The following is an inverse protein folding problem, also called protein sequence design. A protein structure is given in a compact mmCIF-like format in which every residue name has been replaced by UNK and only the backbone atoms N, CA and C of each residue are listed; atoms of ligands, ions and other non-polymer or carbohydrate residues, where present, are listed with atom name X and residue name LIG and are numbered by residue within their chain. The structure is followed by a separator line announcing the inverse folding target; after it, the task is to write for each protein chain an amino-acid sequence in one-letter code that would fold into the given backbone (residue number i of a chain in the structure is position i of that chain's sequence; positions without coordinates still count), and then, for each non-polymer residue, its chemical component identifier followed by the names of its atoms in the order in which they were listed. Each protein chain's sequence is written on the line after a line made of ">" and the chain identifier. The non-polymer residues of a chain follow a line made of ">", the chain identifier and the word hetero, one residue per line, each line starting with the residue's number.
data_IF_598691076504
#
_entry.id   IF_598691076504
#
_cell.length_a   1.000
_cell.length_b   1.000
_cell.length_c   1.000
_cell.angle_alpha   90.00
_cell.angle_beta   90.00
_cell.angle_gamma   90.00
#
_symmetry.space_group_name_H-M   'P 1'
#
loop_
_entity.id
_entity.type
_entity.pdbx_description
1 polymer ?
#
# COMPACT_ATOMS: atom_id res chain seq x y z
N UNK A 1 2.16 -0.50 -8.40
CA UNK A 1 1.69 -2.06 -8.56
C UNK A 1 0.63 -2.29 -7.75
N UNK A 2 -0.81 -1.91 -7.59
CA UNK A 2 -1.37 -2.41 -6.60
C UNK A 2 -1.91 -3.55 -7.34
N UNK A 3 -1.17 -4.88 -7.53
CA UNK A 3 -1.49 -5.87 -7.04
C UNK A 3 -2.83 -6.35 -5.97
N UNK A 4 -3.31 -6.00 -5.98
CA UNK A 4 -5.01 -7.15 -4.84
C UNK A 4 -4.89 -8.10 -5.43
N UNK A 5 -4.21 -9.40 -4.75
CA UNK A 5 -4.31 -10.42 -5.51
C UNK A 5 -5.88 -10.87 -5.50
N UNK A 6 -6.32 -10.81 -6.83
CA UNK A 6 -7.76 -11.71 -7.30
C UNK A 6 -7.55 -12.73 -6.87
N UNK A 7 -7.49 -13.14 -5.36
CA UNK A 7 -7.98 -14.63 -5.27
C UNK A 7 -9.49 -14.70 -4.80
N UNK A 8 -9.72 -14.46 -5.53
CA UNK A 8 -11.56 -15.29 -6.42
C UNK A 8 -11.03 -16.35 -6.88
N UNK A 9 -10.75 -17.51 -6.47
CA UNK A 9 -11.05 -18.92 -6.71
C UNK A 9 -12.24 -19.07 -6.49
N UNK A 10 -12.95 -19.67 -7.45
CA UNK A 10 -14.22 -20.49 -7.47
C UNK A 10 -15.10 -20.87 -6.32
N UNK A 11 -15.57 -19.84 -5.41
CA UNK A 11 -15.82 -20.04 -3.97
C UNK A 11 -17.64 -20.24 -4.37
N UNK A 12 -18.08 -21.31 -4.62
CA UNK A 12 -19.39 -21.73 -4.64
C UNK A 12 -20.35 -21.07 -3.64
N UNK A 13 -21.61 -20.12 -4.35
CA UNK A 13 -22.24 -19.83 -2.91
C UNK A 13 -23.31 -20.77 -1.95
N UNK A 14 -22.57 -22.05 -1.68
CA UNK A 14 -23.17 -22.75 -1.14
C UNK A 14 -21.97 -23.78 -0.36
N UNK A 15 -22.09 -24.04 1.24
CA UNK A 15 -20.90 -24.92 1.71
C UNK A 15 -21.25 -26.38 1.66
N UNK A 16 -21.03 -27.02 1.39
CA UNK A 16 -20.68 -28.39 1.46
C UNK A 16 -20.28 -29.36 2.52
N UNK A 17 -21.38 -29.64 3.57
CA UNK A 17 -20.95 -30.47 4.59
C UNK A 17 -20.32 -31.99 4.33
N UNK A 18 -19.11 -31.99 5.18
CA UNK A 18 -18.57 -33.68 5.77
C UNK A 18 -19.19 -34.71 5.72
N UNK A 19 -20.46 -34.04 6.19
CA UNK A 19 -21.61 -35.73 6.45
C UNK A 19 -22.26 -35.99 4.62
N UNK A 20 -22.20 -35.18 3.68
CA UNK A 20 -22.19 -35.41 2.27
C UNK A 20 -21.18 -36.64 2.25
N UNK A 21 -20.11 -36.39 2.09
CA UNK A 21 -18.94 -37.23 1.93
C UNK A 21 -19.24 -38.64 2.75
N UNK A 22 -19.52 -37.95 4.35
CA UNK A 22 -19.39 -39.39 4.92
C UNK A 22 -20.61 -40.44 4.83
N UNK A 23 -21.61 -39.79 3.88
CA UNK A 23 -22.92 -40.59 3.44
C UNK A 23 -22.67 -41.36 2.22
N UNK A 24 -21.58 -40.76 1.53
CA UNK A 24 -21.46 -41.66 0.17
C UNK A 24 -20.74 -42.87 0.68
N UNK A 25 -19.37 -42.64 1.50
CA UNK A 25 -18.49 -43.64 2.04
C UNK A 25 -19.35 -44.76 2.90
N UNK A 26 -21.03 -44.22 3.73
CA UNK A 26 -21.13 -45.33 3.96
C UNK A 26 -22.22 -45.95 3.14
N UNK A 27 -22.82 -45.65 1.94
CA UNK A 27 -23.57 -46.21 0.78
C UNK A 27 -22.62 -47.52 0.13
N UNK A 28 -21.00 -46.72 -0.44
CA UNK A 28 -20.23 -47.50 -0.63
C UNK A 28 -19.91 -48.99 -0.27
N UNK A 29 -19.85 -48.90 0.85
CA UNK A 29 -19.90 -49.83 2.12
C UNK A 29 -20.98 -50.60 2.66
N UNK A 30 -22.23 -50.30 2.02
CA UNK A 30 -23.33 -50.57 2.58
C UNK A 30 -23.46 -50.63 4.13
N UNK A 31 -22.89 -49.45 4.84
CA UNK A 31 -22.94 -49.18 6.15
C UNK A 31 -24.23 -48.30 6.52
N UNK A 32 -25.10 -48.33 7.57
CA UNK A 32 -26.02 -47.58 7.90
C UNK A 32 -25.51 -46.72 9.07
N UNK A 33 -25.77 -45.51 9.05
CA UNK A 33 -25.22 -44.58 10.70
C UNK A 33 -25.98 -45.25 11.75
N UNK A 34 -26.04 -46.28 12.28
CA UNK A 34 -26.94 -47.03 12.91
C UNK A 34 -25.46 -47.62 13.75
N UNK A 35 -25.45 -48.56 12.28
CA UNK A 35 -24.40 -49.55 12.29
C UNK A 35 -22.79 -48.54 12.40
N UNK A 36 -22.57 -47.51 12.17
CA UNK A 36 -21.49 -46.35 12.19
C UNK A 36 -21.37 -45.87 13.36
N UNK A 37 -22.45 -45.59 14.24
CA UNK A 37 -22.41 -45.10 15.48
C UNK A 37 -22.11 -46.31 16.39
N UNK A 38 -22.65 -47.56 16.13
CA UNK A 38 -22.09 -48.53 17.10
C UNK A 38 -20.52 -49.09 16.97
N UNK A 39 -20.04 -48.15 15.45
CA UNK A 39 -18.83 -48.72 15.54
C UNK A 39 -18.01 -47.42 15.97
N UNK A 40 -18.05 -46.78 16.06
CA UNK A 40 -17.50 -45.50 16.50
C UNK A 40 -17.94 -45.42 17.75
N UNK A 41 -18.19 -46.06 18.82
CA UNK A 41 -18.60 -45.71 19.93
C UNK A 41 -19.13 -44.15 20.21
N UNK A 42 -20.30 -43.93 19.26
CA UNK A 42 -21.07 -42.63 19.30
C UNK A 42 -22.68 -42.96 19.23
N UNK A 43 -23.36 -41.97 19.57
CA UNK A 43 -24.69 -42.06 19.94
C UNK A 43 -25.37 -42.11 18.27
N UNK A 44 -26.14 -42.61 17.92
CA UNK A 44 -26.81 -42.44 16.37
C UNK A 44 -27.58 -40.61 16.18
N UNK A 45 -27.59 -40.14 17.03
CA UNK A 45 -28.00 -39.10 17.21
C UNK A 45 -26.77 -37.80 16.51
N UNK A 46 -25.53 -38.39 17.24
CA UNK A 46 -24.43 -37.48 16.92
C UNK A 46 -24.04 -38.24 15.85
N UNK A 47 -23.93 -38.98 14.86
CA UNK A 47 -23.54 -39.65 13.65
C UNK A 47 -24.70 -38.68 12.61
N UNK A 48 -25.56 -38.29 12.97
CA UNK A 48 -26.77 -38.06 12.20
C UNK A 48 -26.60 -36.34 12.25
N UNK A 49 -26.02 -35.74 13.67
CA UNK A 49 -25.90 -34.28 13.61
C UNK A 49 -24.41 -33.94 12.85
N UNK A 50 -23.67 -34.85 12.72
CA UNK A 50 -22.45 -34.60 11.46
C UNK A 50 -22.78 -34.93 9.71
N UNK A 51 -23.58 -35.92 10.00
CA UNK A 51 -23.99 -36.07 8.64
C UNK A 51 -24.42 -34.86 7.70
N UNK A 52 -25.39 -34.30 9.10
CA UNK A 52 -26.45 -33.12 8.51
C UNK A 52 -25.34 -31.55 8.67
N UNK A 53 -24.17 -31.68 9.13
CA UNK A 53 -23.49 -30.83 9.26
C UNK A 53 -23.51 -29.58 10.29
N UNK A 54 -24.54 -30.10 11.22
CA UNK A 54 -24.79 -29.28 12.49
C UNK A 54 -23.87 -29.34 13.41
N UNK A 55 -23.22 -30.66 13.97
CA UNK A 55 -22.03 -30.83 14.82
C UNK A 55 -20.77 -30.84 13.76
N UNK A 56 -19.56 -30.48 14.42
CA UNK A 56 -18.31 -30.34 13.85
C UNK A 56 -17.86 -32.07 13.78
N UNK A 57 -16.51 -32.26 13.11
CA UNK A 57 -16.15 -33.71 12.97
C UNK A 57 -14.42 -33.10 14.20
N UNK A 58 -14.54 -33.69 15.28
CA UNK A 58 -13.44 -33.23 15.95
C UNK A 58 -12.23 -34.16 15.87
N UNK A 59 -11.28 -34.14 16.14
CA UNK A 59 -9.87 -34.78 16.04
C UNK A 59 -10.22 -35.91 16.86
N UNK A 60 -10.98 -36.60 17.90
CA UNK A 60 -11.35 -37.72 18.42
C UNK A 60 -12.27 -38.01 17.26
N UNK A 61 -13.07 -37.79 17.05
CA UNK A 61 -14.03 -38.19 16.07
C UNK A 61 -13.63 -38.51 14.58
N UNK A 62 -13.05 -38.05 14.07
CA UNK A 62 -12.12 -37.98 13.39
C UNK A 62 -11.17 -39.37 12.93
N UNK A 63 -10.41 -39.24 13.70
CA UNK A 63 -9.83 -40.82 13.96
C UNK A 63 -10.81 -42.10 14.36
N UNK A 64 -11.86 -42.01 15.05
CA UNK A 64 -13.08 -42.72 15.43
C UNK A 64 -13.14 -43.63 14.35
N UNK A 65 -14.07 -42.35 13.11
CA UNK A 65 -14.16 -42.88 11.72
C UNK A 65 -13.13 -42.96 11.07
N UNK A 66 -11.96 -42.93 10.90
CA UNK A 66 -10.95 -43.40 10.21
C UNK A 66 -10.89 -45.22 10.48
N UNK A 67 -10.44 -45.44 11.51
CA UNK A 67 -11.41 -46.76 12.14
C UNK A 67 -11.82 -47.39 11.77
N UNK A 68 -13.57 -46.93 11.56
CA UNK A 68 -14.89 -47.55 10.93
C UNK A 68 -14.56 -47.60 9.75
N UNK A 69 -13.95 -46.09 8.79
CA UNK A 69 -14.18 -46.17 7.87
C UNK A 69 -13.23 -46.23 6.65
N UNK A 70 -11.87 -46.52 7.12
CA UNK A 70 -10.70 -46.78 6.37
C UNK A 70 -10.13 -45.48 5.77
N UNK A 71 -10.91 -44.05 6.00
CA UNK A 71 -11.17 -42.96 5.18
C UNK A 71 -10.00 -41.94 6.26
N UNK A 72 -8.98 -41.64 5.40
CA UNK A 72 -7.57 -41.00 7.07
C UNK A 72 -8.35 -39.81 7.43
N UNK A 73 -8.52 -39.95 8.56
CA UNK A 73 -8.58 -38.51 9.73
C UNK A 73 -8.63 -37.35 8.90
N UNK A 74 -7.19 -36.79 8.48
CA UNK A 74 -7.10 -35.88 7.65
C UNK A 74 -7.68 -35.12 6.87
N UNK A 75 -8.51 -36.00 6.41
CA UNK A 75 -9.27 -35.96 4.99
C UNK A 75 -10.70 -35.43 5.53
N UNK A 76 -11.08 -36.00 7.14
CA UNK A 76 -12.66 -35.28 7.77
C UNK A 76 -12.20 -34.38 8.06
N UNK A 77 -10.72 -33.94 8.88
CA UNK A 77 -10.51 -32.52 9.36
C UNK A 77 -10.44 -31.55 8.11
N UNK A 78 -10.06 -31.88 7.07
CA UNK A 78 -10.03 -30.70 5.93
C UNK A 78 -11.36 -30.56 5.44
N UNK A 79 -12.31 -31.53 5.02
CA UNK A 79 -13.12 -31.02 4.89
C UNK A 79 -14.40 -30.68 5.94
N UNK A 80 -14.17 -30.67 7.45
CA UNK A 80 -14.48 -29.82 8.41
C UNK A 80 -13.93 -28.70 8.60
N UNK A 81 -12.76 -28.41 8.16
CA UNK A 81 -12.04 -27.03 8.55
C UNK A 81 -12.64 -25.93 7.04
N UNK A 82 -12.62 -26.96 5.66
CA UNK A 82 -12.94 -26.01 4.41
C UNK A 82 -14.73 -25.68 4.56
N UNK A 83 -15.74 -26.55 5.18
CA UNK A 83 -16.68 -26.25 5.27
C UNK A 83 -17.20 -25.59 6.29
N UNK A 84 -16.35 -25.55 7.57
CA UNK A 84 -16.60 -24.35 8.54
C UNK A 84 -16.17 -22.72 7.88
N UNK A 85 -15.01 -23.00 7.46
CA UNK A 85 -14.33 -21.36 6.86
C UNK A 85 -14.92 -21.22 5.60
N UNK A 86 -16.50 -21.81 4.41
CA UNK A 86 -17.39 -21.79 3.85
C UNK A 86 -18.19 -20.89 4.20
N UNK A 87 -18.96 -21.85 5.70
CA UNK A 87 -19.82 -21.54 6.08
C UNK A 87 -19.76 -19.52 6.29
N UNK A 88 -18.22 -19.15 7.27
CA UNK A 88 -18.25 -18.15 8.04
C UNK A 88 -18.04 -16.91 7.01
N UNK A 89 -17.55 -17.54 5.83
CA UNK A 89 -17.46 -16.71 4.33
C UNK A 89 -19.08 -16.08 3.79
N UNK A 90 -19.63 -17.31 3.87
CA UNK A 90 -21.26 -16.85 3.26
C UNK A 90 -22.06 -15.91 4.67
N UNK A 91 -21.60 -16.11 5.77
CA UNK A 91 -22.38 -15.43 6.67
C UNK A 91 -22.51 -13.71 6.73
N UNK A 92 -23.19 -13.30 5.75
CA UNK A 92 -23.08 -11.97 5.14
C UNK A 92 -23.66 -10.87 6.51
N UNK A 93 -24.24 -11.60 7.89
CA UNK A 93 -24.56 -11.34 8.67
C UNK A 93 -23.72 -11.08 9.90
N UNK A 94 -22.33 -11.34 9.91
CA UNK A 94 -21.56 -11.06 10.58
C UNK A 94 -20.78 -9.81 9.83
N UNK A 95 -20.52 -9.37 8.98
CA UNK A 95 -20.57 -8.38 7.81
C UNK A 95 -21.09 -7.24 8.07
N UNK A 96 -22.42 -7.17 8.36
CA UNK A 96 -23.43 -6.21 8.85
C UNK A 96 -23.32 -5.16 9.09
N UNK A 97 -22.67 -4.87 10.52
CA UNK A 97 -21.94 -4.37 11.55
C UNK A 97 -20.76 -3.07 10.67
N UNK A 98 -20.32 -3.58 9.78
CA UNK A 98 -18.93 -3.05 9.38
C UNK A 98 -19.43 -2.38 8.10
N UNK A 99 -20.06 -2.50 7.60
CA UNK A 99 -20.83 -2.44 6.46
C UNK A 99 -20.47 -0.75 5.36
N UNK A 100 -21.09 0.46 7.16
CA UNK A 100 -21.15 1.47 7.04
C UNK A 100 -19.14 1.91 7.07
N UNK A 101 -18.50 1.16 6.62
CA UNK A 101 -17.08 1.68 6.82
C UNK A 101 -16.95 2.05 5.22
N UNK A 102 -17.77 1.52 4.27
CA UNK A 102 -17.45 1.95 2.66
C UNK A 102 -18.28 3.44 2.53
N UNK A 103 -18.64 4.06 3.33
CA UNK A 103 -19.22 5.34 3.34
C UNK A 103 -17.93 6.43 4.13
N UNK A 104 -17.46 5.54 4.89
CA UNK A 104 -16.08 6.60 5.29
C UNK A 104 -14.72 6.22 4.74
N UNK A 105 -14.93 6.16 3.83
CA UNK A 105 -13.50 5.76 2.54
C UNK A 105 -14.29 6.56 1.42
N UNK A 106 -12.53 7.19 0.46
CA UNK A 106 -13.14 7.72 -0.81
C UNK A 106 -13.48 6.11 -1.46
N UNK A 107 -14.18 5.00 -1.91
CA UNK A 107 -14.04 4.02 -2.77
C UNK A 107 -14.38 4.18 -3.42
N UNK A 108 -14.56 5.55 -4.57
CA UNK A 108 -15.06 5.99 -6.00
C UNK A 108 -13.48 6.35 -6.29
N UNK A 109 -12.77 6.35 -5.72
CA UNK A 109 -11.31 6.96 -6.37
C UNK A 109 -10.38 5.59 -6.08
N UNK A 110 -10.49 4.86 -5.00
CA UNK A 110 -10.24 3.66 -4.88
C UNK A 110 -10.57 3.06 -5.92
N UNK A 111 -11.90 2.65 -6.63
CA UNK A 111 -12.20 1.82 -7.97
C UNK A 111 -11.76 2.57 -8.98
N UNK A 112 -11.29 3.48 -9.17
CA UNK A 112 -10.73 4.68 -10.04
C UNK A 112 -9.33 4.36 -10.64
N UNK A 113 -8.57 4.07 -9.40
CA UNK A 113 -7.60 4.02 -9.16
C UNK A 113 -6.77 2.55 -8.88
N UNK A 114 -8.03 1.68 -9.39
CA UNK A 114 -7.49 0.24 -10.04
C UNK A 114 -7.46 -0.92 -8.37
N UNK A 115 -7.41 -0.15 -7.30
CA UNK A 115 -7.10 -0.70 -5.87
C UNK A 115 -7.89 -1.43 -5.82
N UNK A 116 -9.90 -1.53 -6.16
CA UNK A 116 -11.07 -2.19 -6.24
C UNK A 116 -11.73 -2.36 -6.95
N UNK A 117 -11.70 -3.65 -7.12
CA UNK A 117 -12.98 -4.60 -8.53
C UNK A 117 -13.61 -3.52 -8.74
N UNK A 118 -13.78 -3.58 -9.93
CA UNK A 118 -15.35 -3.18 -10.62
C UNK A 118 -16.18 -3.88 -10.45
N UNK A 119 -17.76 -3.17 -9.95
CA UNK A 119 -19.19 -3.94 -10.38
C UNK A 119 -19.44 -4.96 -9.10
N UNK A 120 -18.77 -5.07 -7.84
CA UNK A 120 -19.22 -5.79 -6.70
C UNK A 120 -20.05 -5.43 -6.02
N UNK A 121 -20.74 -5.90 -5.53
CA UNK A 121 -21.76 -5.67 -4.39
C UNK A 121 -21.38 -6.00 -3.26
N UNK A 122 -22.07 -5.03 -2.32
CA UNK A 122 -21.54 -4.42 -0.98
C UNK A 122 -20.63 -5.21 -0.12
N UNK A 123 -21.53 -6.56 -0.28
CA UNK A 123 -20.66 -7.21 0.82
C UNK A 123 -18.88 -7.55 0.06
N UNK A 124 -19.00 -8.19 -0.45
CA UNK A 124 -18.16 -8.13 -1.37
C UNK A 124 -16.74 -7.40 -1.41
N UNK A 125 -17.70 -5.85 -1.59
CA UNK A 125 -16.96 -4.61 -1.60
C UNK A 125 -16.20 -4.46 -0.24
N UNK A 126 -16.92 -5.27 1.02
CA UNK A 126 -16.41 -4.84 2.19
C UNK A 126 -15.43 -5.87 2.23
N UNK A 127 -15.35 -6.84 1.88
CA UNK A 127 -14.66 -7.92 2.24
C UNK A 127 -12.79 -7.54 1.46
N UNK A 128 -13.39 -7.07 0.49
CA UNK A 128 -12.08 -6.17 -0.65
C UNK A 128 -11.62 -5.64 0.18
N UNK A 129 -12.26 -4.25 0.52
CA UNK A 129 -12.09 -3.22 1.30
C UNK A 129 -11.02 -3.25 2.66
N UNK A 130 -11.63 -4.51 3.68
CA UNK A 130 -10.96 -5.14 4.33
C UNK A 130 -9.84 -5.28 4.76
N UNK A 131 -9.38 -6.70 3.58
CA UNK A 131 -8.30 -7.06 2.69
C UNK A 131 -7.05 -5.74 2.52
N UNK A 132 -7.55 -5.29 1.64
CA UNK A 132 -6.81 -3.90 1.21
C UNK A 132 -6.04 -3.56 2.70
N UNK A 133 -6.83 -2.32 3.41
CA UNK A 133 -6.72 -1.95 4.40
C UNK A 133 -5.64 -3.11 5.58
N UNK A 134 -6.08 -4.20 5.46
CA UNK A 134 -4.74 -4.93 6.24
C UNK A 134 -6.09 -5.47 7.59
N UNK A 135 -6.82 -4.72 7.67
CA UNK A 135 -8.14 -4.54 9.17
C UNK A 135 -9.20 -5.82 9.06
N UNK A 136 -9.10 -6.23 10.60
CA UNK A 136 -10.53 -7.50 10.42
C UNK A 136 -11.72 -6.80 10.43
N UNK A 137 -12.08 -5.59 11.02
CA UNK A 137 -13.23 -4.78 11.09
C UNK A 137 -13.21 -3.22 11.09
N UNK A 138 -14.08 -2.72 10.93
CA UNK A 138 -14.21 -0.97 11.03
C UNK A 138 -13.70 -0.31 12.49
N UNK A 139 -13.94 -1.21 13.29
CA UNK A 139 -13.37 -1.05 14.52
C UNK A 139 -12.27 -0.73 14.66
N UNK A 140 -11.14 -1.59 13.81
CA UNK A 140 -9.78 -2.30 14.28
C UNK A 140 -9.20 -0.95 13.07
N UNK A 141 -9.90 -0.81 11.93
CA UNK A 141 -9.59 0.47 11.06
C UNK A 141 -9.85 1.86 11.59
N UNK A 142 -11.06 2.10 12.35
CA UNK A 142 -10.93 3.49 13.28
C UNK A 142 -9.81 3.38 14.52
N UNK A 143 -9.32 2.76 14.76
CA UNK A 143 -8.28 2.84 16.06
C UNK A 143 -7.30 3.01 15.25
N UNK A 144 -6.90 2.40 13.87
CA UNK A 144 -5.66 2.49 13.33
C UNK A 144 -5.82 3.54 12.63
N UNK A 145 -6.81 4.85 12.11
CA UNK A 145 -6.81 5.75 12.06
C UNK A 145 -6.27 6.48 12.86
N UNK A 146 -7.30 6.39 14.13
CA UNK A 146 -6.85 7.53 15.42
C UNK A 146 -5.13 7.82 15.33
N UNK A 147 -4.70 6.47 15.67
CA UNK A 147 -3.17 6.11 15.53
C UNK A 147 -2.36 7.25 14.98
N UNK A 148 -2.61 6.96 13.48
CA UNK A 148 -2.24 7.77 12.22
C UNK A 148 -2.13 9.50 12.48
N UNK A 149 -3.66 9.38 12.84
CA UNK A 149 -4.17 11.22 13.06
C UNK A 149 -3.50 11.25 14.11
N UNK A 150 -3.13 11.10 15.28
CA UNK A 150 -2.30 11.16 16.49
C UNK A 150 -0.73 12.09 16.02
N UNK A 151 0.23 10.91 15.07
CA UNK A 151 1.03 10.80 14.49
C UNK A 151 1.78 12.22 13.53
N UNK A 152 -0.04 11.98 12.48
CA UNK A 152 -0.20 13.22 11.45
C UNK A 152 0.41 14.59 12.27
N UNK A 153 -0.13 14.71 13.55
CA UNK A 153 -0.83 16.10 14.37
C UNK A 153 -1.14 17.29 13.22
N UNK A 154 -2.59 16.41 13.02
CA UNK A 154 -3.34 17.28 12.03
C UNK A 154 -3.75 18.25 12.11
N UNK A 155 -3.61 19.73 12.15
CA UNK A 155 -4.03 20.84 11.94
C UNK A 155 -5.38 20.45 11.29
N UNK A 156 -6.03 21.67 12.35
CA UNK A 156 -7.78 20.96 11.57
C UNK A 156 -8.29 21.90 10.52
N UNK A 157 -7.19 22.51 9.99
CA UNK A 157 -7.27 23.38 8.41
C UNK A 157 -7.69 22.33 7.62
N UNK A 158 -8.92 21.72 7.68
CA UNK A 158 -10.37 21.45 6.67
C UNK A 158 -9.98 20.99 5.18
N UNK A 159 -8.73 20.78 4.76
CA UNK A 159 -8.43 20.70 3.66
C UNK A 159 -7.94 19.29 3.21
N UNK A 160 -7.86 18.06 4.38
CA UNK A 160 -7.36 16.36 3.76
C UNK A 160 -8.23 15.70 4.42
N UNK A 161 -9.02 14.95 3.69
CA UNK A 161 -9.92 13.38 4.11
C UNK A 161 -9.01 12.33 4.95
N UNK A 162 -9.08 12.15 6.58
CA UNK A 162 -8.17 11.60 6.85
C UNK A 162 -7.96 9.86 6.24
N UNK A 163 -9.35 9.57 6.16
CA UNK A 163 -9.30 8.71 4.96
C UNK A 163 -8.75 8.23 4.14
N UNK A 164 -8.74 9.24 3.32
CA UNK A 164 -8.02 9.20 2.18
C UNK A 164 -6.18 9.50 2.10
N UNK A 165 -6.04 10.56 3.27
CA UNK A 165 -4.18 10.09 3.37
C UNK A 165 -4.36 8.56 3.88
N UNK A 166 -4.89 7.70 4.64
CA UNK A 166 -4.85 6.83 4.98
C UNK A 166 -4.64 5.57 4.43
N UNK A 167 -5.39 5.48 3.12
CA UNK A 167 -5.73 4.69 1.56
C UNK A 167 -4.64 4.98 1.39
N UNK A 168 -4.16 6.70 0.82
CA UNK A 168 -2.71 6.31 0.05
C UNK A 168 -1.36 6.01 1.12
N UNK A 169 -1.46 6.30 2.21
CA UNK A 169 -0.28 5.28 2.91
C UNK A 169 -0.07 4.37 2.88
N UNK A 170 -1.51 3.97 2.85
CA UNK A 170 -1.88 1.94 2.47
C UNK A 170 -0.76 1.49 0.99
N UNK A 171 -1.27 2.08 0.67
CA UNK A 171 -0.33 2.05 -1.44
C UNK A 171 0.73 1.91 -0.97
N UNK A 172 1.69 2.77 -0.35
CA UNK A 172 2.94 2.62 0.09
C UNK A 172 3.33 1.63 0.68
N UNK A 173 2.66 1.39 1.64
CA UNK A 173 3.34 0.32 2.39
C UNK A 173 3.44 -1.22 1.78
N UNK A 174 2.06 -1.08 1.12
CA UNK A 174 1.88 -2.26 0.15
C UNK A 174 3.17 -2.14 -1.20
N UNK A 175 3.36 -1.57 -1.81
CA UNK A 175 3.94 -1.31 -2.58
C UNK A 175 5.51 -1.80 -2.01
N UNK A 176 5.52 -0.93 -0.54
CA UNK A 176 7.38 -0.79 0.09
C UNK A 176 7.52 -1.99 0.39
N UNK A 177 6.65 -2.99 0.53
CA UNK A 177 7.05 -4.48 1.16
C UNK A 177 7.01 -5.37 0.14
N UNK A 178 7.10 -4.99 -1.49
CA UNK A 178 7.78 -5.65 -2.45
C UNK A 178 9.31 -5.39 -2.36
N UNK A 179 10.10 -4.67 -2.29
CA UNK A 179 10.81 -3.97 -2.24
C UNK A 179 11.85 -4.29 -1.23
N UNK A 180 12.67 -5.54 -2.05
CA UNK A 180 13.80 -6.03 -1.00
C UNK A 180 14.92 -5.16 -0.61
N UNK A 181 14.80 -4.51 0.77
CA UNK A 181 15.91 -3.15 0.99
C UNK A 181 17.36 -4.20 2.10
N UNK A 182 18.47 -3.51 1.37
CA UNK A 182 19.41 -3.61 2.59
C UNK A 182 19.16 -3.44 3.80
N UNK A 183 19.90 -3.56 5.17
CA UNK A 183 20.00 -2.88 6.07
C UNK A 183 20.19 -1.60 6.35
N UNK A 184 19.64 -0.73 6.85
CA UNK A 184 19.51 0.72 7.08
C UNK A 184 21.07 1.44 6.98
N UNK A 185 21.58 2.10 6.60
CA UNK A 185 22.57 2.79 6.30
C UNK A 185 23.35 4.34 6.02
N UNK A 186 22.89 4.98 7.22
CA UNK A 186 22.98 6.78 7.12
C UNK A 186 24.08 7.03 5.88
N UNK A 187 25.18 6.39 6.15
CA UNK A 187 26.42 7.06 5.56
C UNK A 187 26.27 6.95 3.62
N UNK A 188 25.32 5.56 3.89
CA UNK A 188 25.51 4.63 1.98
C UNK A 188 23.86 5.80 2.03
N UNK A 189 22.98 6.03 2.50
CA UNK A 189 21.83 6.75 2.20
C UNK A 189 22.35 8.54 1.66
N UNK A 190 23.33 8.93 2.02
CA UNK A 190 23.89 10.04 1.94
C UNK A 190 24.84 10.21 0.62
N UNK A 191 25.31 8.92 0.30
CA UNK A 191 25.75 8.61 -1.24
C UNK A 191 24.88 8.51 -2.30
N UNK A 192 23.95 7.56 -2.01
CA UNK A 192 22.48 7.69 -2.78
C UNK A 192 21.68 8.69 -2.69
N UNK A 193 21.60 10.01 -1.98
CA UNK A 193 21.01 10.81 -2.52
C UNK A 193 22.23 12.08 -3.49
N UNK A 194 23.52 11.84 -3.37
CA UNK A 194 24.41 12.60 -4.24
C UNK A 194 24.19 12.11 -5.54
N UNK A 195 23.97 10.61 -5.42
CA UNK A 195 23.98 9.44 -7.13
C UNK A 195 22.66 10.03 -7.70
N UNK A 196 21.31 10.19 -6.93
CA UNK A 196 19.60 10.57 -7.11
C UNK A 196 20.07 12.13 -7.58
N UNK A 197 20.74 13.26 -6.98
CA UNK A 197 20.77 14.51 -7.25
C UNK A 197 21.31 14.12 -8.79
N UNK A 198 22.04 13.57 -9.36
CA UNK A 198 22.98 13.19 -10.76
C UNK A 198 21.63 12.84 -11.34
N UNK A 199 20.88 12.00 -11.00
CA UNK A 199 19.61 11.41 -12.12
C UNK A 199 18.84 12.51 -12.55
N UNK A 200 18.82 13.46 -11.73
CA UNK A 200 17.78 14.29 -11.98
C UNK A 200 17.88 15.00 -13.45
N UNK A 201 19.53 15.16 -13.88
CA UNK A 201 19.43 15.23 -15.82
C UNK A 201 18.96 14.13 -16.46
N UNK A 202 18.83 12.92 -16.40
CA UNK A 202 17.58 12.22 -17.10
C UNK A 202 16.44 12.49 -17.22
N UNK A 203 15.94 13.29 -17.84
CA UNK A 203 14.54 13.33 -18.58
C UNK A 203 13.42 12.01 -18.11
N UNK A 204 13.89 11.17 -18.82
CA UNK A 204 12.99 9.89 -19.18
C UNK A 204 12.91 8.88 -17.44
N UNK A 205 11.66 9.01 -17.17
CA UNK A 205 11.29 8.36 -16.38
C UNK A 205 11.76 6.76 -16.13
N UNK A 206 11.30 5.95 -16.97
CA UNK A 206 11.71 4.51 -17.15
C UNK A 206 13.39 4.53 -16.74
N UNK A 207 13.97 5.25 -16.82
CA UNK A 207 15.61 4.86 -17.10
C UNK A 207 15.90 5.53 -15.37
N UNK A 208 15.71 6.85 -14.96
CA UNK A 208 15.41 7.17 -13.72
C UNK A 208 15.01 6.51 -12.40
N UNK A 209 14.14 5.80 -12.83
CA UNK A 209 12.96 5.95 -11.76
C UNK A 209 13.90 4.23 -11.01
N UNK A 210 13.78 3.31 -12.21
CA UNK A 210 14.48 1.85 -11.19
C UNK A 210 15.72 2.17 -10.55
N UNK A 211 16.73 2.84 -11.13
CA UNK A 211 17.72 3.24 -10.59
C UNK A 211 17.32 3.74 -9.00
N UNK A 212 16.96 4.74 -9.09
CA UNK A 212 16.13 5.71 -8.18
C UNK A 212 15.68 4.47 -6.72
N UNK A 213 15.05 3.76 -7.35
CA UNK A 213 14.65 2.81 -6.27
C UNK A 213 15.74 1.70 -5.94
N UNK A 214 16.30 1.00 -6.42
CA UNK A 214 17.88 0.03 -6.19
C UNK A 214 18.77 0.89 -5.11
N UNK A 215 18.96 2.40 -5.90
CA UNK A 215 19.76 2.96 -5.19
C UNK A 215 19.98 2.83 -3.63
N UNK A 216 18.24 3.53 -3.39
CA UNK A 216 17.69 3.82 -2.42
C UNK A 216 17.33 2.31 -2.08
N UNK A 217 17.20 1.18 -1.80
CA UNK A 217 16.80 -0.04 -1.58
C UNK A 217 18.32 -0.51 -1.19
N UNK A 218 19.63 -0.19 -1.81
CA UNK A 218 20.48 -0.18 -1.46
C UNK A 218 21.28 0.06 0.03
N UNK A 219 20.42 1.53 0.28
CA UNK A 219 20.65 2.00 1.71
C UNK A 219 20.26 1.73 2.43
N UNK A 220 18.87 0.82 2.71
CA UNK A 220 17.59 0.46 3.65
C UNK A 220 16.56 1.24 2.58
N UNK A 221 16.41 2.07 2.11
CA UNK A 221 14.80 3.10 2.07
C UNK A 221 14.23 2.25 0.92
N UNK A 222 12.90 1.87 1.03
CA UNK A 222 11.86 1.76 0.11
C UNK A 222 11.44 3.25 -0.48
N UNK A 223 11.65 3.32 -2.02
CA UNK A 223 11.64 4.27 -2.44
C UNK A 223 10.03 4.37 -3.28
N UNK A 224 8.65 4.88 -3.27
CA UNK A 224 7.47 4.25 -3.58
C UNK A 224 7.07 6.15 -4.43
N UNK A 225 6.13 5.59 -5.38
CA UNK A 225 5.47 6.51 -6.52
C UNK A 225 4.35 6.14 -6.86
N UNK A 226 3.48 6.30 -5.69
CA UNK A 226 1.93 6.20 -6.27
C UNK A 226 1.05 7.25 -7.00
N UNK A 227 0.16 6.72 -7.09
CA UNK A 227 -1.13 8.01 -7.58
C UNK A 227 -1.43 8.59 -6.30
N UNK A 228 -1.98 9.92 -6.51
CA UNK A 228 -2.94 10.40 -5.77
C UNK A 228 -3.85 10.28 -5.53
N UNK A 229 -4.35 9.48 -3.63
CA UNK A 229 -6.21 9.87 -3.70
C UNK A 229 -6.67 11.16 -3.68
N UNK A 230 -7.75 11.29 -4.38
CA UNK A 230 -8.95 12.00 -4.44
C UNK A 230 -9.13 12.40 -3.12
N UNK A 231 -8.72 13.63 -2.45
CA UNK A 231 -9.33 14.26 -1.11
C UNK A 231 -7.72 14.21 0.14
N UNK A 232 -7.05 13.13 -0.61
CA UNK A 232 -5.92 12.92 0.40
C UNK A 232 -4.84 14.60 0.56
N UNK A 233 -4.62 15.05 -0.82
CA UNK A 233 -3.72 16.46 -0.77
C UNK A 233 -2.66 16.23 -0.50
N UNK A 234 -1.93 15.56 -0.21
CA UNK A 234 -0.65 15.24 -0.09
C UNK A 234 0.43 14.54 -0.61
N UNK A 235 1.74 15.63 -1.00
CA UNK A 235 2.44 15.47 -1.77
C UNK A 235 4.11 14.47 -1.12
N UNK A 236 3.69 14.20 -0.48
CA UNK A 236 5.34 13.26 0.36
C UNK A 236 4.81 12.57 1.41
N UNK A 237 5.43 11.67 1.49
CA UNK A 237 5.76 10.93 3.55
C UNK A 237 6.73 10.15 3.48
N UNK A 238 7.59 10.49 4.41
CA UNK A 238 8.34 9.86 4.84
C UNK A 238 8.40 8.99 6.57
N UNK A 239 8.31 7.65 6.51
CA UNK A 239 8.29 6.85 7.51
C UNK A 239 9.38 5.76 7.81
N UNK A 240 9.35 5.37 9.01
CA UNK A 240 10.01 4.04 9.17
C UNK A 240 8.89 2.69 9.28
N UNK A 241 8.91 2.05 8.36
CA UNK A 241 8.10 0.98 8.30
C UNK A 241 8.19 -0.07 9.27
N UNK A 242 10.02 -0.42 9.87
CA UNK A 242 10.53 -1.51 10.92
C UNK A 242 11.71 -0.75 10.89
N UNK A 243 12.52 -0.55 12.13
CA UNK A 243 13.68 -0.11 12.76
C UNK A 243 14.91 -0.38 11.11
N UNK A 244 14.51 -1.26 9.98
CA UNK A 244 15.65 -1.60 9.41
C UNK A 244 15.03 -0.83 7.95
N UNK A 245 13.94 -1.02 8.09
CA UNK A 245 13.29 0.11 6.46
C UNK A 245 12.75 0.97 6.87
N UNK A 246 13.17 2.05 5.99
CA UNK A 246 12.64 3.49 5.63
C UNK A 246 12.08 3.68 4.56
N UNK A 247 10.54 4.43 4.54
CA UNK A 247 9.61 4.38 3.34
C UNK A 247 10.15 6.03 3.21
N UNK A 248 9.85 6.23 1.53
CA UNK A 248 10.16 7.46 1.14
C UNK A 248 8.75 7.41 0.05
N UNK A 249 7.79 7.83 0.06
CA UNK A 249 6.18 7.70 -0.54
C UNK A 249 5.99 9.23 -1.20
N UNK A 250 5.89 9.06 -2.83
CA UNK A 250 5.55 10.44 -3.38
C UNK A 250 4.59 10.45 -4.08
N UNK A 251 3.78 11.45 -3.98
CA UNK A 251 2.53 11.28 -5.71
C UNK A 251 3.04 11.62 -6.63
N UNK A 252 2.51 11.42 -7.61
CA UNK A 252 3.53 11.89 -9.16
C UNK A 252 2.52 12.55 -10.14
N UNK A 253 0.99 12.53 -10.08
CA UNK A 253 0.52 12.80 -11.21
C UNK A 253 0.70 13.96 -11.09
N UNK A 254 0.93 14.45 -12.73
CA UNK A 254 1.01 15.84 -13.18
C UNK A 254 2.04 16.30 -12.74
N UNK A 255 3.00 15.89 -11.82
CA UNK A 255 4.20 16.75 -11.27
C UNK A 255 4.76 17.36 -12.40
N UNK A 256 5.69 18.26 -12.57
CA UNK A 256 6.60 18.82 -12.51
C UNK A 256 7.90 17.55 -12.30
N UNK A 257 9.02 17.90 -12.88
CA UNK A 257 10.20 16.74 -12.31
C UNK A 257 11.26 17.73 -11.24
N UNK A 258 11.12 19.28 -11.45
CA UNK A 258 11.63 20.20 -10.33
C UNK A 258 10.77 19.72 -8.92
N UNK A 259 9.02 19.59 -9.09
CA UNK A 259 8.32 19.33 -7.85
C UNK A 259 8.72 17.95 -7.37
N UNK A 260 8.87 17.16 -8.18
CA UNK A 260 9.49 16.05 -7.35
C UNK A 260 10.33 15.60 -6.99
N UNK A 261 11.82 16.57 -7.64
CA UNK A 261 12.77 15.83 -6.91
C UNK A 261 13.09 16.60 -5.76
N UNK A 262 12.36 18.01 -5.75
CA UNK A 262 12.55 18.51 -4.56
C UNK A 262 11.85 18.04 -3.41
N UNK A 263 10.68 17.35 -3.89
CA UNK A 263 9.98 16.96 -2.85
C UNK A 263 10.53 14.88 -2.38
N UNK A 264 11.36 14.79 -3.30
CA UNK A 264 11.99 13.68 -2.98
C UNK A 264 12.91 13.98 -1.95
N UNK A 265 14.26 14.64 -1.80
CA UNK A 265 14.94 15.62 -1.05
C UNK A 265 14.84 16.39 0.14
N UNK A 266 13.39 16.53 0.43
CA UNK A 266 12.75 16.83 1.96
C UNK A 266 12.10 15.59 2.30
N UNK A 267 11.69 14.80 1.62
CA UNK A 267 11.56 13.75 2.32
C UNK A 267 13.06 12.60 2.96
N UNK A 268 13.81 12.98 2.02
CA UNK A 268 15.01 12.25 2.39
C UNK A 268 15.65 12.74 3.68
N UNK A 269 15.26 14.05 3.70
CA UNK A 269 15.94 15.25 4.83
C UNK A 269 15.33 14.74 6.27
N UNK A 270 13.82 14.20 6.61
CA UNK A 270 13.42 13.68 7.20
C UNK A 270 13.59 11.95 7.93
N UNK A 271 14.22 11.51 6.99
CA UNK A 271 14.89 10.01 7.20
C UNK A 271 15.89 10.34 7.88
N UNK A 272 16.46 11.14 7.31
CA UNK A 272 18.07 11.55 7.83
C UNK A 272 17.70 12.10 9.41
N UNK A 273 16.75 12.62 9.34
CA UNK A 273 16.65 13.47 10.75
C UNK A 273 16.96 12.96 11.91
N UNK A 274 16.18 11.40 12.10
CA UNK A 274 16.41 10.55 12.88
C UNK A 274 15.49 10.70 14.11
N UNK A 275 14.70 12.11 14.16
CA UNK A 275 13.92 12.84 15.35
C UNK A 275 12.82 11.92 15.27
N UNK A 276 12.69 11.12 16.93
CA UNK A 276 11.45 9.91 16.73
C UNK A 276 10.20 10.02 16.46
N UNK A 277 10.16 10.55 15.39
CA UNK A 277 8.51 10.30 14.83
C UNK A 277 8.70 9.32 14.19
N UNK A 278 7.64 8.39 14.30
CA UNK A 278 6.92 7.46 13.31
C UNK A 278 6.95 7.89 11.79
N UNK A 279 6.48 8.95 11.72
CA UNK A 279 5.55 9.25 10.16
C UNK A 279 5.57 11.44 9.68
N UNK A 280 6.19 11.31 8.77
CA UNK A 280 6.00 12.46 7.97
C UNK A 280 5.44 12.86 6.99
N UNK A 281 4.59 14.03 6.68
CA UNK A 281 3.85 13.93 5.78
C UNK A 281 4.28 15.82 5.25
N UNK A 282 4.41 16.02 4.07
CA UNK A 282 4.70 17.48 3.09
C UNK A 282 3.63 17.88 3.13
N UNK A 283 3.36 18.63 3.21
CA UNK A 283 2.38 20.00 2.95
C UNK A 283 1.59 20.66 4.55
N UNK A 284 2.00 20.08 5.30
CA UNK A 284 1.61 20.42 6.52
C UNK A 284 2.03 20.93 7.51
N UNK A 285 2.21 22.07 8.12
CA UNK A 285 2.31 23.12 8.89
C UNK A 285 4.08 23.58 8.40
N UNK A 286 4.02 24.13 7.39
CA UNK A 286 5.33 24.87 6.87
C UNK A 286 6.24 25.41 7.48
N UNK A 287 5.25 26.14 9.24
CA UNK A 287 6.61 27.09 9.90
C UNK A 287 7.28 25.79 11.01
N UNK A 288 6.78 24.67 11.21
CA UNK A 288 7.90 23.94 11.84
C UNK A 288 9.08 24.26 11.81
N UNK A 289 10.12 23.89 12.50
CA UNK A 289 11.39 24.30 11.83
C UNK A 289 11.97 22.52 11.96
N UNK A 290 11.36 21.57 12.11
CA UNK A 290 11.49 20.31 10.89
C UNK A 290 11.05 20.88 9.42
N UNK A 291 10.19 21.29 9.04
CA UNK A 291 9.93 21.23 7.90
C UNK A 291 10.52 22.17 7.42
N UNK A 292 11.19 23.42 7.91
CA UNK A 292 11.96 24.14 7.36
C UNK A 292 13.73 24.00 7.57
N UNK A 293 13.82 22.79 7.77
CA UNK A 293 14.86 22.15 7.90
C UNK A 293 15.03 21.41 6.52
N UNK A 294 14.09 20.85 6.72
CA UNK A 294 13.61 19.77 5.72
C UNK A 294 13.64 20.55 4.22
N UNK A 295 13.26 21.55 4.12
CA UNK A 295 12.80 22.75 2.99
C UNK A 295 14.42 22.97 2.74
N UNK A 296 15.15 23.75 3.70
CA UNK A 296 16.46 24.06 3.53
C UNK A 296 17.63 23.32 3.14
N UNK A 297 17.47 21.97 3.55
CA UNK A 297 18.07 20.41 3.54
C UNK A 297 18.04 20.39 1.28
N UNK A 298 16.68 20.11 1.52
CA UNK A 298 16.43 19.97 -0.26
C UNK A 298 16.56 21.12 -1.26
N UNK A 299 16.75 22.16 -1.11
CA UNK A 299 17.40 23.33 -1.69
C UNK A 299 18.48 23.58 -1.97
N UNK A 300 19.40 23.48 -0.85
CA UNK A 300 20.38 23.41 -0.79
C UNK A 300 21.53 22.05 -1.34
N UNK A 301 20.46 20.83 -1.17
CA UNK A 301 21.41 19.81 -1.64
C UNK A 301 21.20 20.06 -3.33
N UNK A 302 20.25 20.07 -3.93
CA UNK A 302 20.01 20.09 -5.19
C UNK A 302 20.57 21.82 -5.76
N UNK A 303 20.89 23.14 -5.22
CA UNK A 303 21.59 23.82 -5.60
C UNK A 303 22.44 24.09 -4.60
N UNK A 304 23.70 23.85 -4.34
CA UNK A 304 24.97 24.44 -3.45
C UNK A 304 24.86 25.70 -3.36
N UNK A 305 24.84 26.52 -2.06
CA UNK A 305 24.95 27.51 -1.80
C UNK A 305 25.94 28.61 -2.21
N UNK A 306 26.70 28.24 -2.84
CA UNK A 306 27.77 28.94 -3.84
C UNK A 306 26.99 29.36 -4.65
N UNK A 307 26.20 28.34 -5.22
CA UNK A 307 25.29 28.79 -6.80
C UNK A 307 24.30 29.48 -6.52
N UNK A 308 23.98 30.03 -5.31
CA UNK A 308 22.49 30.65 -5.01
C UNK A 308 22.55 32.37 -5.48
N UNK A 309 23.90 32.88 -5.16
CA UNK A 309 24.51 34.22 -5.68
C UNK A 309 24.20 34.27 -7.12
N UNK A 310 24.61 33.38 -7.92
CA UNK A 310 24.65 32.92 -9.72
C UNK A 310 23.04 33.31 -9.70
N UNK A 311 22.32 32.69 -9.33
CA UNK A 311 20.48 32.70 -9.71
C UNK A 311 20.07 34.05 -9.77
N UNK A 312 20.42 34.95 -9.27
CA UNK A 312 19.78 36.43 -9.16
C UNK A 312 20.90 36.53 -10.40
N UNK A 313 21.47 36.09 -11.27
CA UNK A 313 21.74 36.94 -12.55
C UNK A 313 21.49 36.04 -13.78
N UNK A 314 20.99 34.93 -13.17
CA UNK A 314 20.07 34.51 -14.59
C UNK A 314 19.21 35.45 -15.08
N UNK A 315 18.70 35.79 -16.72
CA UNK A 315 18.09 36.86 -17.44
C UNK A 315 17.54 35.86 -18.49
N UNK A 316 18.15 35.00 -18.88
CA UNK A 316 17.89 34.01 -19.90
C UNK A 316 17.93 32.35 -19.76
N UNK A 317 16.74 31.82 -20.66
CA UNK A 317 16.43 30.60 -21.30
C UNK A 317 18.29 29.88 -21.02
N UNK A 318 19.27 30.48 -22.04
CA UNK A 318 20.61 29.74 -21.74
C UNK A 318 21.52 30.15 -20.70
N UNK A 319 21.47 30.99 -19.86
CA UNK A 319 21.98 31.43 -18.44
C UNK A 319 21.37 30.10 -18.04
N UNK A 320 20.54 30.03 -17.74
CA UNK A 320 19.57 28.68 -16.83
C UNK A 320 20.04 27.26 -17.23
N UNK A 321 20.63 26.99 -18.28
CA UNK A 321 20.79 25.75 -19.13
C UNK A 321 22.18 25.66 -18.66
N UNK A 322 23.36 26.82 -18.80
CA UNK A 322 24.35 27.04 -18.69
C UNK A 322 25.03 26.55 -17.34
N UNK A 323 23.90 27.29 -16.46
CA UNK A 323 23.93 26.99 -14.87
C UNK A 323 23.70 25.70 -14.40
N UNK A 324 22.45 25.15 -15.16
CA UNK A 324 22.09 23.85 -14.64
C UNK A 324 23.20 23.02 -14.89
N UNK A 325 24.07 23.10 -16.15
CA UNK A 325 24.65 22.28 -16.15
C UNK A 325 26.46 22.54 -15.62
N UNK A 326 26.82 23.66 -14.99
CA UNK A 326 27.67 23.68 -14.27
C UNK A 326 27.28 23.17 -12.40
N UNK A 327 26.19 23.18 -12.00
CA UNK A 327 26.25 22.68 -10.85
C UNK A 327 25.42 21.49 -10.93
N UNK A 328 25.29 20.96 -12.55
CA UNK A 328 25.05 19.37 -12.30
C UNK A 328 23.72 19.00 -12.02
N UNK A 329 22.73 19.74 -12.21
CA UNK A 329 21.28 19.51 -12.13
C UNK A 329 20.42 19.71 -13.72
N UNK A 330 18.80 19.57 -13.30
CA UNK A 330 18.63 19.69 -14.87
C UNK A 330 17.76 20.94 -14.72
N UNK A 331 17.80 21.76 -15.85
CA UNK A 331 17.67 23.35 -15.84
C UNK A 331 16.28 23.66 -15.48
N UNK A 332 15.37 22.28 -15.66
CA UNK A 332 13.62 22.65 -14.94
C UNK A 332 13.85 22.94 -12.88
N UNK A 333 14.91 22.17 -12.80
CA UNK A 333 15.08 22.22 -11.15
C UNK A 333 15.42 23.70 -10.66
N UNK A 334 16.70 25.02 -11.12
CA UNK A 334 16.65 26.38 -11.30
C UNK A 334 15.48 27.14 -11.76
N UNK A 335 14.59 26.56 -12.34
CA UNK A 335 13.78 27.32 -12.97
C UNK A 335 12.60 27.42 -11.79
N UNK A 336 12.54 26.14 -11.21
CA UNK A 336 11.47 25.85 -10.02
C UNK A 336 12.14 26.70 -8.76
N UNK A 337 13.52 27.03 -8.35
CA UNK A 337 14.05 27.62 -7.46
C UNK A 337 13.88 29.02 -8.19
N UNK A 338 14.01 29.63 -9.25
CA UNK A 338 14.22 31.02 -9.31
C UNK A 338 12.15 31.41 -9.17
N UNK A 339 11.56 30.85 -9.27
CA UNK A 339 9.77 30.75 -9.43
C UNK A 339 9.70 30.82 -7.91
N UNK A 340 10.22 30.10 -6.98
CA UNK A 340 9.80 29.90 -5.37
C UNK A 340 10.65 30.92 -5.02
N UNK A 341 11.74 31.56 -5.40
CA UNK A 341 12.24 32.71 -4.91
C UNK A 341 11.74 34.26 -5.67
N UNK A 342 11.18 33.87 -6.07
CA UNK A 342 9.92 35.28 -6.69
C UNK A 342 11.31 36.09 -7.95
N UNK A 343 12.26 35.51 -8.22
CA UNK A 343 12.92 36.38 -9.02
C UNK A 343 12.70 35.74 -10.34
N UNK A 344 11.93 35.20 -11.12
CA UNK A 344 11.26 34.79 -12.34
C UNK A 344 9.92 34.37 -12.09
N UNK A 345 8.81 35.12 -12.73
CA UNK A 345 7.62 34.41 -12.56
C UNK A 345 7.51 33.21 -13.45
N UNK A 346 6.64 32.72 -13.05
CA UNK A 346 5.52 31.80 -13.84
C UNK A 346 5.53 31.45 -14.80
N UNK A 347 5.73 32.32 -15.78
CA UNK A 347 5.99 32.46 -17.44
C UNK A 347 6.94 32.17 -17.68
N UNK A 348 7.73 32.58 -16.79
CA UNK A 348 9.06 32.42 -17.90
C UNK A 348 9.88 31.22 -17.37
N UNK A 349 10.45 30.62 -18.64
CA UNK A 349 11.36 29.29 -18.84
C UNK A 349 10.47 28.17 -18.05
N UNK A 350 9.27 28.04 -18.92
CA UNK A 350 8.28 26.84 -18.93
C UNK A 350 8.74 26.38 -19.64
N UNK A 351 9.37 26.20 -20.84
CA UNK A 351 9.66 25.31 -21.83
C UNK A 351 11.29 24.54 -21.41
N UNK A 352 11.64 25.31 -20.08
CA UNK A 352 12.90 24.06 -20.04
C UNK A 352 12.64 23.51 -18.70
N UNK A 353 11.02 23.15 -17.73
CA UNK A 353 10.61 22.32 -17.23
C UNK A 353 9.67 20.81 -18.26
N UNK A 354 9.75 19.88 -17.52
CA UNK A 354 9.72 18.83 -18.26
C UNK A 354 8.38 18.34 -16.80
N UNK A 355 7.30 17.50 -17.65
CA UNK A 355 6.37 17.33 -16.75
C UNK A 355 6.78 15.67 -16.36
N UNK A 356 6.93 15.33 -14.98
CA UNK A 356 6.92 13.72 -15.36
C UNK A 356 5.47 12.99 -15.80
N UNK A 357 5.69 12.30 -16.55
CA UNK A 357 4.56 10.54 -16.65
C UNK A 357 5.30 9.26 -16.26
N UNK A 358 4.97 9.00 -15.11
CA UNK A 358 5.74 7.39 -14.81
C UNK A 358 4.69 6.92 -16.07
N UNK A 359 5.54 5.54 -16.67
CA UNK A 359 4.89 4.67 -17.40
C UNK A 359 3.94 3.76 -16.39
N UNK A 360 2.71 3.96 -16.21
CA UNK A 360 1.44 3.37 -15.99
C UNK A 360 1.55 2.26 -16.70
N UNK A 361 2.03 0.65 -15.96
CA UNK A 361 2.15 -0.72 -16.31
C UNK A 361 0.39 -0.66 -16.63
N UNK A 362 0.18 -0.54 -18.18
CA UNK A 362 -1.94 -0.03 -18.12
C UNK A 362 -2.07 -2.32 -17.80
N UNK A 363 -2.31 -2.71 -16.96
CA UNK A 363 -2.81 -4.16 -16.93
C UNK A 363 -3.96 -4.26 -18.20
N UNK A 364 -4.48 -3.19 -18.74
CA UNK A 364 -5.50 -3.85 -19.65
C UNK A 364 -4.91 -3.75 -21.09
N UNK A 365 -3.94 -4.35 -21.15
CA UNK A 365 -3.27 -4.36 -22.33
C UNK A 365 -3.09 -5.70 -22.79
N UNK A 366 -3.22 -6.97 -21.40
CA UNK A 366 -2.99 -8.37 -21.91
C UNK A 366 -4.46 -8.86 -22.50
N UNK A 367 -4.45 -9.11 -23.47
CA UNK A 367 -6.43 -8.92 -23.90
C UNK A 367 -6.60 -10.39 -24.05
N UNK A 368 -7.70 -10.55 -24.79
CA UNK A 368 -7.56 -12.00 -25.63
C UNK A 368 -7.18 -11.32 -27.19
#
# INVERSE_FOLDING_TARGET
>A
MVRSPVLFDYLPNYAVPPGDTLAEVLDERGMSQAKLAQRTDLSPKHINRIVNGHVPISAEVAIRLERATDVPARLWLSLEATYREHLARLDESALAPDLPLLEELPIAAMVKLGILTKRLGKHDRLREVLMYLGVANRNAWRKTLKSQEASFRMSTAHRCDPAAVAVWLRMGEIEAAEIDCAPWDPSRFKEVLRQARGLTREGDPTVWQPKLVELCASAGIAFVAVPEVDGAWTNGAARWLTPNKGLIQLSIRGRWSDIFWFSFFHEASHILDQTKRPIFLSGKNKDSPEEQKADQFAQSFLIPPDGADELRRLRSAIDVQDFAASVGVHPGIVVGRLHHEGIWNYSQGHTLRSKLQFVQDDPSTESP
#
